data_IF_452017551893
#
_entry.id   IF_452017551893
#
_cell.length_a   1.000
_cell.length_b   1.000
_cell.length_c   1.000
_cell.angle_alpha   90.00
_cell.angle_beta   90.00
_cell.angle_gamma   90.00
#
_symmetry.space_group_name_H-M   'P 1'
#
loop_
_entity.id
_entity.type
_entity.pdbx_description
1 polymer ?
#
# COMPACT_ATOMS: atom_id res chain seq x y z
N UNK A 1 -1.83 -6.86 -27.36
CA UNK A 1 -2.82 -7.95 -26.69
C UNK A 1 -3.39 -7.66 -25.80
N UNK A 2 -4.46 -7.07 -25.35
CA UNK A 2 -5.32 -6.91 -24.27
C UNK A 2 -5.45 -8.43 -23.91
N UNK A 3 -4.71 -8.32 -21.98
CA UNK A 3 -4.91 -9.69 -21.51
C UNK A 3 -6.31 -9.26 -20.60
N UNK A 4 -7.14 -10.58 -21.12
CA UNK A 4 -8.50 -10.49 -20.64
C UNK A 4 -8.86 -10.97 -19.31
N UNK A 5 -8.41 -10.50 -18.46
CA UNK A 5 -8.78 -10.76 -16.82
C UNK A 5 -9.83 -11.59 -16.55
N UNK A 6 -9.69 -12.43 -16.63
CA UNK A 6 -11.04 -13.54 -16.14
C UNK A 6 -10.86 -13.23 -14.79
N UNK A 7 -11.73 -12.39 -14.56
CA UNK A 7 -12.32 -11.86 -12.99
C UNK A 7 -13.22 -12.76 -12.51
N UNK A 8 -13.04 -14.35 -11.88
CA UNK A 8 -13.70 -15.31 -11.20
C UNK A 8 -14.75 -14.20 -10.00
N UNK A 9 -16.29 -14.42 -10.18
CA UNK A 9 -16.42 -14.19 -8.48
C UNK A 9 -15.91 -14.32 -7.55
N UNK A 10 -15.76 -13.51 -6.14
CA UNK A 10 -15.30 -13.76 -4.42
C UNK A 10 -16.23 -14.50 -4.46
N UNK A 11 -15.81 -15.99 -4.29
CA UNK A 11 -17.18 -16.68 -3.06
C UNK A 11 -16.78 -17.01 -1.94
N UNK A 12 -17.97 -17.07 -1.30
CA UNK A 12 -17.53 -17.40 0.45
C UNK A 12 -16.69 -16.36 1.47
N UNK A 13 -16.45 -14.98 0.76
CA UNK A 13 -15.98 -14.02 1.57
C UNK A 13 -16.79 -12.36 1.56
N UNK A 14 -17.90 -12.95 1.68
CA UNK A 14 -19.14 -12.35 2.46
C UNK A 14 -18.67 -11.34 3.68
N UNK A 15 -18.45 -12.40 4.92
CA UNK A 15 -18.17 -12.06 6.16
C UNK A 15 -17.43 -11.31 6.10
N UNK A 16 -15.85 -11.56 5.37
CA UNK A 16 -14.41 -10.74 5.35
C UNK A 16 -14.60 -9.71 5.17
N UNK A 17 -15.45 -9.05 3.68
CA UNK A 17 -15.91 -7.59 3.18
C UNK A 17 -16.46 -7.14 3.79
N UNK A 18 -17.81 -7.52 5.01
CA UNK A 18 -18.38 -6.68 5.15
C UNK A 18 -17.48 -6.11 6.30
N UNK A 19 -16.77 -6.88 7.11
CA UNK A 19 -15.78 -6.35 7.76
C UNK A 19 -14.78 -5.34 7.51
N UNK A 20 -14.07 -5.36 6.69
CA UNK A 20 -13.06 -4.51 5.66
C UNK A 20 -13.92 -3.00 5.46
N UNK A 21 -15.14 -3.36 4.83
CA UNK A 21 -16.09 -2.46 4.23
C UNK A 21 -16.31 -1.69 5.51
N UNK A 22 -16.82 -1.90 6.58
CA UNK A 22 -16.49 -1.19 8.32
C UNK A 22 -16.05 -0.53 8.44
N UNK A 23 -14.59 -1.14 8.23
CA UNK A 23 -13.27 -0.45 8.84
C UNK A 23 -13.09 0.98 7.64
N UNK A 24 -13.55 0.37 6.48
CA UNK A 24 -13.38 1.37 5.29
C UNK A 24 -14.11 2.77 5.40
N UNK A 25 -15.50 2.46 6.48
CA UNK A 25 -16.13 3.58 6.39
C UNK A 25 -15.68 4.32 7.28
N UNK A 26 -15.25 3.68 8.32
CA UNK A 26 -14.36 4.33 9.83
C UNK A 26 -13.16 4.90 9.17
N UNK A 27 -12.03 5.00 8.20
CA UNK A 27 -11.54 5.63 7.42
C UNK A 27 -11.63 7.37 6.88
N UNK A 28 -12.68 6.69 5.89
CA UNK A 28 -13.54 7.89 5.54
C UNK A 28 -14.02 8.79 6.49
N UNK A 29 -14.29 8.85 7.76
CA UNK A 29 -14.66 9.43 8.48
C UNK A 29 -13.60 9.79 9.27
N UNK A 30 -12.03 10.24 9.12
CA UNK A 30 -11.03 10.50 9.15
C UNK A 30 -10.34 9.74 10.03
N UNK A 31 -10.93 8.64 10.65
CA UNK A 31 -10.22 8.23 12.00
C UNK A 31 -9.34 7.27 11.12
N UNK A 32 -7.56 7.11 11.46
CA UNK A 32 -6.79 5.97 10.41
C UNK A 32 -7.04 4.74 11.51
N UNK A 33 -7.05 3.02 10.54
CA UNK A 33 -7.43 2.26 10.92
C UNK A 33 -6.11 1.06 10.34
N UNK A 34 -5.75 0.34 10.81
CA UNK A 34 -4.52 -1.05 9.94
C UNK A 34 -5.42 -2.17 10.69
N UNK A 35 -5.46 -2.68 9.64
CA UNK A 35 -5.62 -4.69 9.64
C UNK A 35 -4.78 -5.28 8.77
N UNK A 36 -4.57 -6.68 9.62
CA UNK A 36 -3.82 -7.53 9.06
C UNK A 36 -4.70 -8.74 8.66
N UNK A 37 -3.99 -8.82 7.33
CA UNK A 37 -5.43 -10.91 6.88
C UNK A 37 -3.78 -11.26 7.20
N UNK A 38 -4.76 -12.11 7.99
CA UNK A 38 -3.67 -13.54 8.13
C UNK A 38 -4.36 -14.65 7.45
N UNK A 39 -3.64 -15.93 7.05
CA UNK A 39 -4.14 -17.00 6.69
C UNK A 39 -3.07 -17.86 5.47
N UNK A 40 -3.67 -19.34 5.30
CA UNK A 40 -2.74 -20.03 4.39
C UNK A 40 -2.60 -19.88 3.21
N UNK A 41 -1.40 -20.23 2.17
CA UNK A 41 -0.95 -19.71 1.47
C UNK A 41 -2.07 -20.58 0.46
N UNK A 42 -2.08 -19.47 -0.84
CA UNK A 42 -3.23 -19.89 -1.49
C UNK A 42 -4.67 -19.63 -1.35
N UNK A 43 -4.76 -19.24 0.07
CA UNK A 43 -6.66 -18.85 0.22
C UNK A 43 -7.16 -17.66 0.26
N UNK A 44 -6.66 -17.01 -1.11
CA UNK A 44 -7.09 -16.23 -1.65
C UNK A 44 -6.88 -14.32 -0.59
N UNK A 45 -6.00 -14.35 0.16
CA UNK A 45 -6.13 -13.41 0.43
C UNK A 45 -5.51 -12.13 -0.55
N UNK A 46 -4.92 -12.12 -1.53
CA UNK A 46 -4.37 -11.32 -2.68
C UNK A 46 -6.03 -11.22 -3.15
N UNK A 47 -6.54 -11.90 -3.67
CA UNK A 47 -7.79 -12.07 -3.96
C UNK A 47 -8.74 -10.54 -2.90
N UNK A 48 -8.79 -11.10 -2.29
CA UNK A 48 -9.89 -10.83 -0.86
C UNK A 48 -9.07 -8.92 -0.96
N UNK A 49 -7.46 -8.76 -1.24
CA UNK A 49 -7.33 -7.10 -1.11
C UNK A 49 -7.74 -6.49 -2.32
N UNK A 50 -7.90 -7.49 -4.02
CA UNK A 50 -7.73 -6.58 -4.76
C UNK A 50 -9.29 -6.44 -4.64
N UNK A 51 -10.22 -7.03 -4.10
CA UNK A 51 -11.96 -6.78 -4.20
C UNK A 51 -12.14 -5.25 -3.40
N UNK A 52 -11.68 -5.79 -2.41
CA UNK A 52 -11.60 -4.39 -1.00
C UNK A 52 -11.04 -3.22 -2.24
N UNK A 53 -9.92 -3.08 -2.75
CA UNK A 53 -9.18 -2.11 -2.97
C UNK A 53 -9.92 -1.00 -4.23
N UNK A 54 -10.08 -2.43 -5.01
CA UNK A 54 -11.10 -1.97 -6.49
C UNK A 54 -12.53 -1.74 -5.98
N UNK A 55 -13.63 -1.58 -5.03
CA UNK A 55 -13.85 -1.47 -4.51
C UNK A 55 -14.12 0.03 -3.65
N UNK A 56 -13.17 0.45 -2.95
CA UNK A 56 -13.11 1.39 -2.04
C UNK A 56 -12.32 2.08 -2.92
N UNK A 57 -11.41 2.30 -4.43
CA UNK A 57 -11.36 3.20 -5.59
C UNK A 57 -12.50 3.52 -5.94
N UNK A 58 -13.45 2.92 -6.81
CA UNK A 58 -14.99 2.78 -7.11
C UNK A 58 -15.61 4.03 -6.70
N UNK A 59 -15.28 4.07 -5.40
CA UNK A 59 -15.92 4.87 -4.44
C UNK A 59 -15.22 6.11 -3.85
N UNK A 60 -14.25 6.37 -4.54
CA UNK A 60 -13.25 7.59 -4.85
C UNK A 60 -12.59 7.71 -3.60
N UNK A 61 -11.69 6.42 -2.82
CA UNK A 61 -10.88 6.63 -2.26
C UNK A 61 -9.19 6.64 -2.85
N UNK A 62 -8.07 6.74 -2.55
CA UNK A 62 -7.06 6.96 -2.91
C UNK A 62 -6.30 5.47 -2.88
N UNK A 63 -5.96 4.61 -3.09
CA UNK A 63 -5.60 3.26 -2.99
C UNK A 63 -4.13 3.69 -3.82
N UNK A 64 -3.10 2.67 -2.67
CA UNK A 64 -1.97 2.86 -3.33
C UNK A 64 -1.47 1.08 -2.68
N UNK A 65 -0.54 0.87 -3.43
CA UNK A 65 -0.12 -0.75 -2.80
C UNK A 65 1.40 -0.69 -2.58
N UNK A 66 1.87 -1.28 -1.67
CA UNK A 66 3.53 -1.50 -1.67
C UNK A 66 3.77 -2.81 -1.66
N UNK A 67 4.93 -3.49 -2.13
CA UNK A 67 5.14 -4.82 -1.70
C UNK A 67 6.23 -4.91 -1.14
N UNK A 68 6.24 -5.86 0.31
CA UNK A 68 7.01 -6.66 0.91
C UNK A 68 7.94 -7.31 0.47
N UNK A 69 8.52 -7.76 -0.59
CA UNK A 69 9.22 -8.76 -1.37
C UNK A 69 10.50 -8.68 -0.17
N UNK A 70 10.87 -10.20 -0.47
CA UNK A 70 11.95 -10.63 0.27
C UNK A 70 12.92 -11.38 -0.38
N UNK A 71 14.30 -10.29 -0.17
CA UNK A 71 15.09 -9.75 -1.35
C UNK A 71 16.36 -10.88 -1.08
N UNK A 72 16.35 -11.20 -0.23
CA UNK A 72 17.94 -12.11 1.09
C UNK A 72 17.94 -11.16 1.96
N UNK A 73 19.29 -11.26 2.40
CA UNK A 73 20.07 -10.59 3.28
C UNK A 73 20.33 -9.52 3.71
N UNK A 74 20.42 -8.92 2.66
CA UNK A 74 20.04 -7.07 3.29
C UNK A 74 18.48 -6.40 2.94
N UNK A 75 17.35 -7.38 2.75
CA UNK A 75 16.43 -6.64 2.66
C UNK A 75 16.22 -5.36 2.11
N UNK A 76 14.61 -5.04 1.79
CA UNK A 76 14.51 -3.82 1.65
C UNK A 76 12.51 -3.24 2.80
N UNK A 77 13.59 -3.38 4.08
CA UNK A 77 12.40 -2.72 5.08
C UNK A 77 11.30 -1.87 4.89
N UNK A 78 11.79 -1.15 4.47
CA UNK A 78 10.73 0.10 3.70
C UNK A 78 10.35 0.37 2.46
N UNK A 79 10.59 -1.08 1.74
CA UNK A 79 10.12 -0.51 0.33
C UNK A 79 8.68 -0.18 -0.30
N UNK A 80 7.94 -0.88 0.97
CA UNK A 80 6.28 -0.62 0.61
C UNK A 80 6.14 0.76 0.32
N UNK A 81 6.68 1.54 1.97
CA UNK A 81 6.41 2.81 2.16
C UNK A 81 7.46 3.52 1.17
N UNK A 82 8.34 3.17 0.28
CA UNK A 82 8.62 3.99 -1.01
C UNK A 82 7.99 3.91 -1.81
N UNK A 83 7.55 2.86 -2.02
CA UNK A 83 6.98 2.78 -3.44
C UNK A 83 5.38 3.27 -3.36
N UNK A 84 4.72 3.47 -2.01
CA UNK A 84 3.37 4.48 -2.05
C UNK A 84 3.82 5.92 -2.28
N UNK A 85 4.98 6.39 -1.36
CA UNK A 85 5.24 7.62 -1.55
C UNK A 85 5.53 8.17 -2.68
N UNK A 86 6.23 7.43 -2.94
CA UNK A 86 6.90 7.81 -4.52
C UNK A 86 5.59 7.77 -5.71
N UNK A 87 4.63 7.35 -5.49
CA UNK A 87 3.13 7.24 -6.01
C UNK A 87 2.77 8.72 -5.71
N UNK A 88 2.53 9.03 -4.67
CA UNK A 88 2.69 9.86 -3.22
C UNK A 88 2.77 11.51 -4.32
N UNK A 89 4.35 11.56 -4.01
CA UNK A 89 4.74 12.56 -4.67
C UNK A 89 4.76 13.04 -6.21
N UNK A 90 4.39 11.90 -7.27
CA UNK A 90 3.95 12.40 -8.31
C UNK A 90 2.94 12.60 -9.08
N UNK A 91 2.10 12.84 -7.52
CA UNK A 91 0.60 12.94 -7.62
C UNK A 91 0.11 15.11 -7.08
N UNK A 92 -0.06 16.03 -7.66
CA UNK A 92 0.12 17.21 -6.93
C UNK A 92 -0.90 17.36 -5.71
N UNK A 93 -2.18 16.88 -5.78
CA UNK A 93 -3.08 16.63 -5.12
C UNK A 93 -2.47 16.55 -3.75
N UNK A 94 -1.16 15.28 -3.30
CA UNK A 94 -0.83 15.25 -2.04
C UNK A 94 0.50 16.17 -2.02
N UNK A 95 0.91 17.25 -2.97
CA UNK A 95 2.22 18.35 -2.30
C UNK A 95 2.05 18.58 -0.97
N UNK A 96 0.75 19.32 -0.56
CA UNK A 96 0.78 20.40 0.50
C UNK A 96 1.25 19.38 1.91
N UNK A 97 0.34 18.14 1.79
CA UNK A 97 0.16 17.25 2.64
C UNK A 97 2.07 16.61 2.73
N UNK A 98 2.50 16.16 1.67
CA UNK A 98 3.91 16.25 1.95
C UNK A 98 4.96 17.11 2.17
N UNK A 99 4.58 18.47 1.32
CA UNK A 99 5.41 19.53 2.52
C UNK A 99 5.20 19.94 3.81
N UNK A 100 4.45 19.32 4.38
CA UNK A 100 4.10 19.29 5.90
C UNK A 100 4.83 18.26 6.41
N UNK A 101 5.63 17.21 6.15
CA UNK A 101 6.06 15.98 7.02
C UNK A 101 7.73 15.71 5.72
N UNK A 102 8.25 16.47 5.85
CA UNK A 102 9.67 16.57 5.35
C UNK A 102 10.68 15.21 5.92
N UNK A 103 9.94 14.78 6.89
CA UNK A 103 10.36 13.03 7.06
C UNK A 103 9.80 12.11 5.66
N UNK A 104 8.93 12.13 5.10
CA UNK A 104 8.76 11.68 4.33
C UNK A 104 10.01 11.58 2.39
N UNK A 105 10.55 12.89 2.61
CA UNK A 105 11.79 13.07 1.55
C UNK A 105 13.10 12.16 1.69
N UNK A 106 13.20 11.73 3.26
CA UNK A 106 13.94 10.59 3.63
C UNK A 106 14.09 8.94 3.01
N UNK A 107 13.05 8.76 3.13
CA UNK A 107 12.23 7.86 2.89
C UNK A 107 11.70 7.80 0.86
N UNK A 108 11.76 8.85 0.21
CA UNK A 108 11.95 9.12 -0.98
C UNK A 108 13.13 8.83 -1.76
N UNK A 109 14.04 8.94 -1.11
CA UNK A 109 15.73 9.10 -1.61
C UNK A 109 16.05 9.60 -2.88
N UNK A 110 16.52 10.79 -2.92
CA UNK A 110 17.44 12.02 -3.75
C UNK A 110 17.73 10.20 -4.88
N UNK A 111 18.15 11.11 -5.93
CA UNK A 111 18.26 10.28 -7.12
C UNK A 111 19.83 9.71 -7.15
N UNK A 112 20.09 8.69 -7.04
CA UNK A 112 21.10 7.81 -7.40
C UNK A 112 21.70 6.26 -6.98
N UNK A 113 21.80 6.26 -8.29
CA UNK A 113 22.38 4.84 -8.25
C UNK A 113 23.09 4.55 -7.40
N UNK A 114 23.22 3.78 -6.45
CA UNK A 114 24.36 3.71 -5.26
C UNK A 114 23.76 4.54 -3.86
N UNK A 115 22.66 5.01 -3.27
CA UNK A 115 22.37 5.94 -2.70
C UNK A 115 21.17 5.32 -1.52
N UNK A 116 20.70 4.16 -1.86
CA UNK A 116 19.35 3.35 -1.13
C UNK A 116 19.83 3.03 0.18
N UNK A 117 20.67 3.39 1.30
CA UNK A 117 21.08 2.92 2.49
C UNK A 117 21.80 4.03 3.09
N UNK A 118 20.90 4.93 3.39
CA UNK A 118 21.43 6.43 4.15
C UNK A 118 20.04 6.40 5.68
N UNK A 119 19.73 5.49 5.67
CA UNK A 119 18.54 5.45 7.01
C UNK A 119 19.23 4.84 8.11
N UNK A 120 20.35 4.20 8.06
CA UNK A 120 21.10 4.02 8.94
C UNK A 120 22.13 4.66 9.65
N UNK A 121 23.20 5.32 8.97
CA UNK A 121 24.45 5.79 8.97
C UNK A 121 24.53 7.41 9.88
N UNK A 122 22.86 7.29 10.82
CA UNK A 122 22.83 8.16 11.88
C UNK A 122 23.37 8.13 13.31
N UNK A 123 23.23 6.79 13.40
CA UNK A 123 23.19 5.94 15.01
C UNK A 123 24.38 5.04 15.09
N UNK A 124 25.36 6.25 14.88
CA UNK A 124 27.32 5.59 15.95
C UNK A 124 27.75 7.06 16.29
#
# INVERSE_FOLDING_TARGET
MPLTSFSSPLVGRDDELARLATVLEGARGGAARAVLIGGDAGVGKTRLLDEVTQGAARDGMTVLTGHCVDLGDVGLPYLPFTEILGVLASDERFAPVLAGHPVAERLLGGEGSGGRLQLFEGIA
#
